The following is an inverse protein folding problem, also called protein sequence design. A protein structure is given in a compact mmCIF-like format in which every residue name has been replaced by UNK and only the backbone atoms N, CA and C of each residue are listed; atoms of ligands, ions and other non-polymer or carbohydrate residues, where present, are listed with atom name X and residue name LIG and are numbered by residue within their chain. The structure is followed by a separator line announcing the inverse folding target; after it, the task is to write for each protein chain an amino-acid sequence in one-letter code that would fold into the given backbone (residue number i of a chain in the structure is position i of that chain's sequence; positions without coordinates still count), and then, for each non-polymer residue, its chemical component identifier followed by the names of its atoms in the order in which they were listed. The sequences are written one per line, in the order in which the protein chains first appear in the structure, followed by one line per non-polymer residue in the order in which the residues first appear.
data_IF_956950130349
#
_entry.id   IF_956950130349
#
_cell.length_a   1.000
_cell.length_b   1.000
_cell.length_c   1.000
_cell.angle_alpha   90.00
_cell.angle_beta   90.00
_cell.angle_gamma   90.00
#
_symmetry.space_group_name_H-M   'P 1'
#
loop_
_entity.id
_entity.type
_entity.pdbx_description
1 polymer ?
#
# COMPACT_ATOMS: atom_id res chain seq x y z
N UNK A 1 -9.77 36.54 1.26
CA UNK A 1 -9.13 35.60 1.10
C UNK A 1 -9.70 33.69 1.02
N UNK A 2 -11.02 33.72 0.93
CA UNK A 2 -11.81 32.61 0.62
C UNK A 2 -11.70 32.46 -1.29
N UNK A 3 -11.64 33.45 -1.65
CA UNK A 3 -11.99 33.51 -3.28
C UNK A 3 -10.71 33.33 -3.83
N UNK A 4 -9.65 33.74 -3.20
CA UNK A 4 -8.04 33.35 -3.75
C UNK A 4 -7.43 32.38 -3.69
N UNK A 5 -8.26 31.29 -2.50
CA UNK A 5 -7.76 30.48 -2.42
C UNK A 5 -8.48 29.14 -3.36
N UNK A 6 -10.09 29.25 -3.58
CA UNK A 6 -10.48 28.72 -4.58
C UNK A 6 -10.01 28.31 -6.40
N UNK A 7 -9.34 29.78 -6.57
CA UNK A 7 -7.83 29.93 -7.86
C UNK A 7 -6.73 29.07 -7.93
N UNK A 8 -6.47 29.58 -6.56
CA UNK A 8 -5.01 29.32 -6.38
C UNK A 8 -4.58 27.56 -6.16
N UNK A 9 -6.22 27.20 -5.53
CA UNK A 9 -5.70 25.78 -5.52
C UNK A 9 -5.83 24.40 -6.79
N UNK A 10 -6.01 24.65 -7.94
CA UNK A 10 -6.44 24.42 -8.85
C UNK A 10 -4.69 24.64 -9.95
N UNK A 11 -4.18 26.25 -9.82
CA UNK A 11 -3.17 26.69 -10.41
C UNK A 11 -2.06 25.84 -9.41
N UNK A 12 -1.80 25.58 -8.16
CA UNK A 12 -0.91 25.07 -8.00
C UNK A 12 -1.04 23.17 -8.04
N UNK A 13 -2.02 22.74 -8.43
CA UNK A 13 -2.37 21.31 -8.69
C UNK A 13 -1.45 21.40 -10.14
N UNK A 14 -1.80 22.16 -11.02
CA UNK A 14 -1.35 22.33 -12.00
C UNK A 14 0.16 21.97 -12.44
N UNK A 15 0.22 23.34 -11.21
CA UNK A 15 2.40 23.26 -11.55
C UNK A 15 3.06 21.97 -10.79
N UNK A 16 2.15 21.59 -9.68
CA UNK A 16 2.49 20.30 -9.32
C UNK A 16 2.65 18.93 -10.43
N UNK A 17 1.30 18.86 -11.02
CA UNK A 17 1.42 18.23 -12.05
C UNK A 17 2.42 18.19 -12.95
N UNK A 18 2.26 19.34 -13.45
CA UNK A 18 3.09 19.53 -15.11
C UNK A 18 4.79 19.37 -14.28
N UNK A 19 5.22 19.47 -12.62
CA UNK A 19 6.59 20.07 -12.64
C UNK A 19 7.04 18.04 -12.21
N UNK A 20 5.81 17.19 -12.00
CA UNK A 20 5.98 15.60 -11.58
C UNK A 20 6.20 14.96 -13.14
N UNK A 21 5.30 15.55 -13.97
CA UNK A 21 5.55 15.46 -15.47
C UNK A 21 6.66 15.74 -16.08
N UNK A 22 6.83 16.62 -15.62
CA UNK A 22 8.97 16.84 -16.58
C UNK A 22 9.83 16.25 -15.35
N UNK A 23 9.71 15.79 -14.23
CA UNK A 23 11.03 15.11 -13.73
C UNK A 23 10.36 13.81 -13.96
N UNK A 24 9.52 13.41 -14.50
CA UNK A 24 9.27 11.87 -14.89
C UNK A 24 9.52 11.93 -16.53
N UNK A 25 9.30 12.89 -17.24
CA UNK A 25 10.11 12.93 -18.18
C UNK A 25 11.63 12.59 -18.36
N UNK A 26 11.98 13.45 -17.74
CA UNK A 26 13.60 13.75 -17.81
C UNK A 26 13.79 12.50 -17.48
N UNK A 27 13.81 12.05 -15.99
CA UNK A 27 14.17 10.57 -15.47
C UNK A 27 13.63 9.52 -16.48
N UNK A 28 12.71 9.25 -17.48
CA UNK A 28 12.46 8.11 -18.52
C UNK A 28 13.49 8.76 -19.76
N UNK A 29 13.85 9.74 -20.37
CA UNK A 29 14.26 10.20 -21.45
C UNK A 29 16.01 10.86 -21.45
N UNK A 30 16.16 11.14 -20.39
CA UNK A 30 17.25 11.69 -20.25
C UNK A 30 18.68 10.68 -19.50
N UNK A 31 18.18 10.06 -19.01
CA UNK A 31 18.76 8.75 -18.25
C UNK A 31 19.26 7.39 -19.11
N UNK A 32 20.69 7.69 -19.40
CA UNK A 32 21.04 6.45 -20.24
C UNK A 32 20.98 5.21 -19.86
N UNK A 33 21.00 4.77 -18.43
CA UNK A 33 20.46 4.27 -17.86
C UNK A 33 18.76 3.37 -18.09
N UNK A 34 18.33 3.91 -18.43
CA UNK A 34 16.51 4.16 -18.96
C UNK A 34 16.25 3.53 -20.26
N UNK A 35 17.25 4.56 -21.44
CA UNK A 35 17.74 3.90 -22.56
C UNK A 35 18.08 2.25 -22.56
N UNK A 36 19.28 1.95 -22.04
CA UNK A 36 19.88 0.28 -22.06
C UNK A 36 18.76 -0.26 -21.83
N UNK A 37 17.75 0.09 -20.13
CA UNK A 37 16.55 -0.80 -19.90
C UNK A 37 15.47 -1.28 -20.83
N UNK A 38 15.01 0.05 -21.54
CA UNK A 38 14.12 -0.14 -22.63
C UNK A 38 14.49 -0.83 -23.93
N UNK A 39 16.13 -0.72 -24.74
CA UNK A 39 16.54 -1.71 -25.71
C UNK A 39 16.28 -3.17 -24.72
N UNK A 40 16.95 -3.41 -23.87
CA UNK A 40 16.98 -4.38 -22.90
C UNK A 40 15.58 -5.51 -22.94
N UNK A 41 14.72 -4.29 -22.82
CA UNK A 41 13.18 -4.85 -22.52
C UNK A 41 12.77 -5.35 -24.15
N UNK A 42 12.80 -4.31 -25.25
CA UNK A 42 12.98 -4.80 -26.70
C UNK A 42 13.15 -6.07 -27.07
N UNK A 43 14.31 -6.55 -26.25
CA UNK A 43 15.46 -7.71 -26.71
C UNK A 43 14.40 -9.17 -25.63
N UNK A 44 14.01 -8.92 -24.39
CA UNK A 44 13.61 -9.92 -23.83
C UNK A 44 11.70 -9.78 -24.08
N UNK A 45 11.44 -8.53 -24.77
CA UNK A 45 10.21 -8.95 -25.40
C UNK A 45 9.83 -10.01 -26.73
N UNK A 46 11.23 -10.00 -27.43
CA UNK A 46 11.16 -10.97 -28.92
C UNK A 46 11.63 -12.22 -28.02
N UNK A 47 12.56 -12.53 -27.01
CA UNK A 47 12.74 -13.88 -26.61
C UNK A 47 12.57 -14.02 -25.24
N UNK A 48 11.95 -13.39 -24.47
CA UNK A 48 11.10 -13.79 -23.28
C UNK A 48 9.43 -13.35 -23.16
N UNK A 49 8.62 -13.60 -24.15
CA UNK A 49 7.06 -13.64 -24.13
C UNK A 49 6.78 -14.17 -23.37
N UNK A 50 7.17 -15.52 -22.77
CA UNK A 50 6.39 -16.09 -21.70
C UNK A 50 6.26 -15.39 -20.72
N UNK A 51 7.57 -14.73 -19.84
CA UNK A 51 7.64 -13.76 -18.72
C UNK A 51 6.56 -12.76 -18.69
N UNK A 52 6.74 -12.33 -19.74
CA UNK A 52 5.88 -11.02 -19.89
C UNK A 52 4.59 -11.39 -20.00
N UNK A 53 3.99 -11.96 -20.60
CA UNK A 53 2.49 -12.70 -20.46
C UNK A 53 2.38 -12.99 -19.34
N UNK A 54 3.03 -14.15 -18.34
CA UNK A 54 3.47 -14.45 -16.92
C UNK A 54 3.45 -12.93 -16.02
N UNK A 55 3.95 -12.14 -16.33
CA UNK A 55 3.81 -10.70 -15.27
C UNK A 55 2.34 -9.96 -15.72
N UNK A 56 1.84 -10.30 -16.93
CA UNK A 56 0.69 -9.68 -16.90
C UNK A 56 -0.51 -10.43 -16.52
N UNK A 57 -0.67 -11.80 -16.24
CA UNK A 57 -1.43 -12.62 -15.78
C UNK A 57 -1.27 -12.35 -14.49
N UNK A 58 -0.11 -12.32 -13.77
CA UNK A 58 0.63 -12.23 -12.04
C UNK A 58 -0.72 -10.66 -11.91
N UNK A 59 0.21 -9.22 -12.55
CA UNK A 59 -0.64 -8.52 -12.20
C UNK A 59 -2.16 -8.24 -12.54
N UNK A 60 -2.80 -9.22 -13.05
CA UNK A 60 -4.40 -9.14 -13.36
C UNK A 60 -4.66 -9.83 -11.93
N UNK A 61 -4.15 -11.08 -11.56
CA UNK A 61 -4.84 -12.09 -10.40
C UNK A 61 -4.36 -10.68 -9.03
N UNK A 62 -3.25 -10.21 -8.80
CA UNK A 62 -2.99 -9.36 -7.90
C UNK A 62 -4.62 -8.07 -7.87
N UNK A 63 -4.66 -7.44 -8.53
CA UNK A 63 -5.80 -6.34 -8.37
C UNK A 63 -6.96 -7.25 -8.52
N UNK A 64 -6.96 -8.86 -8.75
CA UNK A 64 -8.11 -9.49 -8.68
C UNK A 64 -8.57 -9.73 -7.27
N UNK A 65 -7.79 -10.53 -6.36
CA UNK A 65 -7.27 -10.62 -4.53
C UNK A 65 -7.30 -9.49 -4.15
N UNK A 66 -6.64 -7.98 -4.50
CA UNK A 66 -6.78 -7.40 -4.11
C UNK A 66 -8.35 -6.29 -3.57
N UNK A 67 -8.73 -6.78 -5.01
CA UNK A 67 -10.67 -6.64 -5.05
C UNK A 67 -11.30 -7.49 -4.35
N UNK A 68 -10.99 -8.81 -4.16
CA UNK A 68 -11.85 -9.90 -3.19
C UNK A 68 -11.72 -9.36 -1.95
N UNK A 69 -10.09 -9.08 -1.47
CA UNK A 69 -10.12 -8.96 -0.14
C UNK A 69 -10.84 -7.06 0.20
N UNK A 70 -10.58 -6.03 -0.34
CA UNK A 70 -11.37 -5.15 -0.32
C UNK A 70 -13.11 -5.18 -0.52
N UNK A 71 -13.49 -6.17 -1.02
CA UNK A 71 -14.94 -6.23 -0.80
C UNK A 71 -15.24 -6.80 0.40
N UNK A 72 -14.78 -8.02 0.78
CA UNK A 72 -14.79 -8.95 1.59
C UNK A 72 -14.96 -8.16 3.12
N UNK A 73 -13.63 -6.91 3.12
CA UNK A 73 -13.56 -6.13 4.38
C UNK A 73 -14.85 -4.86 4.64
N UNK A 74 -15.01 -4.53 3.08
CA UNK A 74 -16.35 -3.61 3.17
C UNK A 74 -17.76 -3.74 2.77
N UNK A 75 -17.72 -5.29 2.43
CA UNK A 75 -19.05 -5.70 2.40
C UNK A 75 -19.59 -5.76 3.96
N UNK A 76 -19.40 -5.84 5.02
CA UNK A 76 -19.76 -5.60 6.44
C UNK A 76 -20.13 -4.63 6.73
N UNK A 77 -20.47 -3.61 6.22
CA UNK A 77 -20.17 -1.86 6.27
C UNK A 77 -21.42 -1.79 5.14
N UNK A 78 -21.05 -1.75 3.82
CA UNK A 78 -21.81 -1.88 2.97
C UNK A 78 -21.93 -2.83 1.65
N UNK A 79 -22.98 -3.61 1.38
CA UNK A 79 -22.71 -4.55 -0.14
C UNK A 79 -22.59 -4.14 -1.32
N UNK A 80 -21.41 -4.67 -1.90
CA UNK A 80 -21.00 -4.14 -2.83
C UNK A 80 -20.97 -5.00 -4.28
N UNK A 81 -20.85 -4.94 -4.97
CA UNK A 81 -20.74 -5.82 -6.08
C UNK A 81 -19.41 -5.66 -6.55
N UNK A 82 -18.41 -6.52 -6.86
CA UNK A 82 -17.36 -6.64 -7.60
C UNK A 82 -17.27 -5.49 -8.46
N UNK A 83 -17.53 -5.54 -9.57
CA UNK A 83 -17.55 -4.25 -10.27
C UNK A 83 -17.24 -3.02 -9.44
N UNK A 84 -17.99 -2.77 -8.82
CA UNK A 84 -17.73 -1.86 -7.82
C UNK A 84 -16.32 -1.56 -7.18
N UNK A 85 -16.31 -3.18 -6.28
CA UNK A 85 -14.73 -2.95 -5.73
C UNK A 85 -13.72 -2.38 -6.45
N UNK A 86 -13.45 -3.25 -7.78
CA UNK A 86 -12.72 -2.76 -8.70
C UNK A 86 -12.26 -1.52 -8.99
N UNK A 87 -13.58 -0.77 -9.58
CA UNK A 87 -13.44 0.40 -10.05
C UNK A 87 -12.86 1.46 -8.40
N UNK A 88 -13.35 0.47 -7.26
CA UNK A 88 -12.40 1.83 -5.57
C UNK A 88 -11.24 1.39 -5.68
N UNK A 89 -10.71 -0.14 -6.18
CA UNK A 89 -9.25 -0.40 -6.60
C UNK A 89 -8.35 0.47 -7.14
N UNK A 90 -8.98 0.91 -8.52
CA UNK A 90 -8.23 1.57 -9.59
C UNK A 90 -8.31 3.35 -9.04
N UNK A 91 -9.11 3.54 -8.65
CA UNK A 91 -9.91 4.80 -8.34
C UNK A 91 -8.58 5.16 -7.08
N UNK A 92 -8.34 4.31 -6.33
CA UNK A 92 -7.15 4.08 -4.66
C UNK A 92 -5.92 3.96 -5.65
N UNK A 93 -5.73 3.26 -6.62
CA UNK A 93 -4.35 3.37 -7.42
C UNK A 93 -3.98 4.40 -7.88
N UNK A 94 -5.09 5.54 -8.70
CA UNK A 94 -4.96 6.33 -9.37
C UNK A 94 -4.73 7.33 -8.49
N UNK A 95 -5.84 7.63 -7.10
CA UNK A 95 -4.96 8.76 -6.21
C UNK A 95 -3.77 8.29 -5.44
N UNK A 96 -3.46 7.31 -5.38
CA UNK A 96 -1.94 7.34 -4.55
C UNK A 96 -0.80 7.53 -5.52
N UNK A 97 -1.08 7.54 -7.00
CA UNK A 97 -0.14 8.14 -7.49
C UNK A 97 0.33 10.26 -7.19
N UNK A 98 -0.68 10.59 -6.79
CA UNK A 98 -0.43 11.99 -6.59
C UNK A 98 -0.52 12.71 -4.96
N UNK A 99 -0.21 11.66 -4.19
CA UNK A 99 -0.09 11.70 -2.76
C UNK A 99 0.82 11.10 -2.94
N UNK A 100 1.48 11.54 -1.32
CA UNK A 100 3.08 11.36 -0.75
C UNK A 100 2.29 9.89 0.35
N UNK A 101 3.04 8.86 0.30
CA UNK A 101 3.22 7.67 1.23
C UNK A 101 1.72 7.08 0.40
N UNK A 102 1.29 6.99 -0.66
CA UNK A 102 0.25 6.23 -1.17
C UNK A 102 -0.94 6.75 -0.30
N UNK A 103 -1.35 8.11 0.27
CA UNK A 103 -2.49 8.12 1.23
C UNK A 103 -3.54 8.59 0.56
N UNK A 104 -3.88 8.71 -0.99
CA UNK A 104 -4.78 8.83 -1.92
C UNK A 104 -5.43 7.41 -1.70
N UNK A 105 -5.19 6.48 -1.87
CA UNK A 105 -5.29 5.25 -1.93
C UNK A 105 -6.62 4.91 -1.02
N UNK A 106 -6.13 5.09 0.57
CA UNK A 106 -7.77 4.82 1.08
C UNK A 106 -8.60 5.85 0.98
N UNK A 107 -8.48 7.07 0.44
CA UNK A 107 -9.48 8.23 -0.10
C UNK A 107 -10.16 7.75 -1.09
N UNK A 108 -8.93 7.27 -2.55
CA UNK A 108 -9.62 6.99 -3.27
C UNK A 108 -10.57 5.74 -3.80
N UNK A 109 -10.34 4.96 -2.93
CA UNK A 109 -11.28 3.84 -2.55
C UNK A 109 -12.48 4.09 -2.13
N UNK A 110 -12.89 4.87 -1.25
CA UNK A 110 -13.84 4.71 -0.28
C UNK A 110 -14.66 5.65 -1.76
N UNK A 111 -14.26 6.70 -2.49
CA UNK A 111 -15.13 7.41 -3.32
C UNK A 111 -16.42 6.46 -3.92
N UNK A 112 -16.49 5.33 -4.52
CA UNK A 112 -17.67 4.22 -4.40
C UNK A 112 -18.42 4.02 -3.88
N UNK A 113 -18.15 4.01 -2.42
CA UNK A 113 -19.05 3.92 -1.68
C UNK A 113 -20.39 4.65 -1.38
N UNK A 114 -21.39 4.57 -0.54
CA UNK A 114 -22.32 5.68 -0.96
C UNK A 114 -22.82 6.10 0.44
N UNK A 115 -22.43 5.29 1.43
CA UNK A 115 -22.11 5.27 2.84
C UNK A 115 -20.90 4.63 3.64
N UNK A 116 -21.06 5.06 4.84
CA UNK A 116 -19.72 4.29 5.72
C UNK A 116 -18.64 4.58 5.68
N UNK A 117 -18.09 5.80 4.36
CA UNK A 117 -16.67 5.95 4.20
C UNK A 117 -15.80 6.07 5.18
N UNK A 118 -15.95 6.21 6.33
CA UNK A 118 -14.60 6.38 7.36
C UNK A 118 -14.56 5.34 7.89
N UNK A 119 -15.74 3.96 8.25
CA UNK A 119 -15.62 3.25 8.66
C UNK A 119 -14.67 1.63 7.51
N UNK A 120 -15.10 2.42 6.49
CA UNK A 120 -14.27 1.71 5.11
C UNK A 120 -12.90 2.28 4.90
N UNK A 121 -12.49 3.31 5.03
CA UNK A 121 -11.25 3.71 5.57
C UNK A 121 -10.72 3.39 6.83
N UNK A 122 -10.82 2.83 7.40
CA UNK A 122 -10.65 2.06 8.87
C UNK A 122 -10.37 0.79 8.72
N UNK A 123 -11.60 -0.07 7.81
CA UNK A 123 -11.15 -1.47 7.35
C UNK A 123 -9.99 -1.32 6.51
N UNK A 124 -9.67 -0.21 5.71
CA UNK A 124 -8.81 -0.35 4.50
C UNK A 124 -7.35 -0.34 5.21
N UNK A 125 -7.35 0.05 5.96
CA UNK A 125 -5.96 0.34 6.99
C UNK A 125 -5.79 -0.47 7.44
N UNK A 126 -6.52 -1.91 8.50
CA UNK A 126 -6.36 -2.94 8.84
C UNK A 126 -5.64 -4.02 8.15
N UNK A 127 -6.57 -3.65 6.85
CA UNK A 127 -6.21 -4.99 4.89
C UNK A 127 -4.54 -4.49 5.10
N UNK A 128 -4.19 -3.15 5.25
CA UNK A 128 -3.24 -3.14 4.73
C UNK A 128 -2.44 -3.19 6.03
N UNK A 129 -2.53 -3.56 7.32
CA UNK A 129 -1.53 -4.00 7.98
C UNK A 129 -1.48 -5.14 7.97
N UNK A 130 -1.95 -5.95 8.05
CA UNK A 130 -2.16 -7.35 7.68
C UNK A 130 -0.80 -7.58 6.40
N UNK A 131 -1.06 -6.72 5.47
CA UNK A 131 -0.13 -7.18 4.53
C UNK A 131 1.07 -6.77 4.92
N UNK A 132 1.65 -5.43 5.10
CA UNK A 132 3.04 -4.99 6.51
C UNK A 132 3.15 -6.40 7.03
N UNK A 133 2.35 -7.04 8.08
CA UNK A 133 2.76 -8.51 8.56
C UNK A 133 3.50 -8.98 7.83
N UNK A 134 2.64 -9.49 7.13
CA UNK A 134 3.13 -10.40 6.14
C UNK A 134 4.43 -10.52 5.21
N UNK A 135 4.29 -8.91 4.57
CA UNK A 135 5.68 -8.66 3.98
C UNK A 135 6.59 -8.51 4.89
N UNK A 136 6.69 -7.63 6.08
CA UNK A 136 7.87 -7.89 7.17
C UNK A 136 8.15 -9.39 7.25
N UNK A 137 7.60 -10.11 7.77
CA UNK A 137 7.75 -11.80 8.01
C UNK A 137 8.59 -12.66 6.74
N UNK A 138 8.05 -12.40 5.50
CA UNK A 138 8.46 -12.95 4.84
C UNK A 138 9.67 -12.35 4.24
N UNK A 139 9.45 -11.34 3.84
CA UNK A 139 10.54 -10.62 2.91
C UNK A 139 11.86 -10.43 4.53
N UNK A 140 11.61 -10.64 5.65
CA UNK A 140 12.79 -10.36 6.73
C UNK A 140 13.20 -11.93 6.73
N UNK A 141 12.41 -12.80 6.52
CA UNK A 141 13.20 -14.21 6.54
C UNK A 141 13.94 -14.53 5.57
N UNK A 142 13.60 -13.89 4.05
CA UNK A 142 14.31 -13.99 2.85
C UNK A 142 15.53 -12.76 3.19
N UNK A 143 15.45 -11.98 3.47
CA UNK A 143 16.90 -11.21 4.11
C UNK A 143 17.84 -11.77 4.90
N UNK A 144 17.58 -12.53 5.92
CA UNK A 144 18.31 -13.56 6.45
C UNK A 144 18.79 -14.47 6.27
N UNK A 145 18.30 -14.92 5.35
CA UNK A 145 19.03 -16.03 4.37
C UNK A 145 20.16 -15.31 3.47
N UNK A 146 19.66 -13.89 2.62
CA UNK A 146 20.45 -13.29 2.07
C UNK A 146 21.86 -12.62 2.10
N UNK A 147 21.45 -12.13 3.89
CA UNK A 147 23.05 -11.88 4.61
C UNK A 147 23.89 -13.29 4.81
N UNK A 148 22.63 -14.56 5.31
CA UNK A 148 23.82 -15.13 6.05
C UNK A 148 24.57 -15.97 4.53
N UNK A 149 23.79 -15.81 3.59
CA UNK A 149 24.65 -16.76 2.48
C UNK A 149 25.56 -15.45 1.69
N UNK A 150 25.56 -14.31 1.23
CA UNK A 150 26.39 -13.42 0.68
C UNK A 150 26.93 -12.31 1.53
N UNK A 151 26.91 -12.43 2.36
CA UNK A 151 27.83 -10.91 3.09
C UNK A 151 28.29 -12.39 4.58
N UNK A 152 29.94 -12.57 4.56
CA UNK A 152 30.81 -12.86 5.04
C UNK A 152 30.41 -11.66 6.90
N UNK A 153 29.35 -11.87 7.14
CA UNK A 153 29.66 -10.95 8.83
C UNK A 153 29.67 -11.70 9.36
N UNK A 154 30.01 -11.21 10.31
CA UNK A 154 30.81 -11.75 11.94
C UNK A 154 29.41 -12.19 12.12
N UNK A 155 29.29 -13.50 12.98
CA UNK A 155 28.51 -14.77 13.84
C UNK A 155 27.50 -13.64 14.79
N UNK A 156 28.58 -12.52 15.63
CA UNK A 156 27.79 -12.05 16.54
C UNK A 156 26.89 -10.99 15.94
N UNK A 157 26.91 -10.19 14.77
CA UNK A 157 26.27 -9.18 13.97
C UNK A 157 25.04 -10.45 13.50
N UNK A 158 24.99 -11.58 13.06
CA UNK A 158 24.40 -12.19 12.48
C UNK A 158 22.93 -12.61 13.22
N UNK A 159 23.73 -13.28 14.60
CA UNK A 159 22.76 -13.02 15.52
C UNK A 159 22.07 -12.21 16.00
N UNK A 160 22.48 -11.23 16.25
CA UNK A 160 21.99 -9.37 16.88
C UNK A 160 20.81 -9.23 15.77
N UNK A 161 20.50 -9.53 14.56
CA UNK A 161 20.02 -9.00 13.52
C UNK A 161 18.86 -10.54 13.54
N UNK A 162 19.18 -10.99 13.54
CA UNK A 162 18.26 -13.03 13.63
C UNK A 162 17.14 -12.19 14.94
N UNK A 163 18.26 -11.88 15.98
CA UNK A 163 17.04 -11.31 17.28
C UNK A 163 16.34 -10.62 17.10
N UNK A 164 16.84 -9.55 16.47
CA UNK A 164 15.72 -8.04 16.84
C UNK A 164 15.15 -8.43 15.24
N UNK A 165 15.23 -9.12 14.21
CA UNK A 165 14.20 -9.28 13.47
C UNK A 165 12.83 -10.35 13.91
N UNK A 166 13.65 -11.43 15.23
CA UNK A 166 12.22 -12.07 15.42
C UNK A 166 11.51 -11.18 16.70
N UNK A 167 12.19 -10.17 17.46
CA UNK A 167 11.32 -10.11 18.30
C UNK A 167 10.45 -8.64 17.63
N UNK A 168 10.63 -8.02 16.57
CA UNK A 168 10.04 -6.93 15.34
C UNK A 168 8.86 -7.86 15.15
N UNK A 169 9.00 -8.92 14.38
CA UNK A 169 7.91 -9.78 13.88
C UNK A 169 6.88 -9.89 14.59
N UNK A 170 7.58 -10.99 16.15
CA UNK A 170 6.74 -10.97 16.98
C UNK A 170 5.91 -9.85 17.62
N UNK A 171 6.20 -9.05 18.16
CA UNK A 171 5.61 -7.96 18.18
C UNK A 171 4.57 -7.59 17.07
N UNK A 172 4.83 -7.00 15.90
CA UNK A 172 4.04 -7.25 14.74
C UNK A 172 2.74 -8.41 14.92
N UNK A 173 2.88 -9.46 15.16
CA UNK A 173 1.66 -10.21 15.14
C UNK A 173 1.32 -10.48 16.04
N UNK A 174 1.71 -10.08 17.45
CA UNK A 174 0.94 -10.32 18.59
C UNK A 174 0.17 -8.68 18.93
N UNK A 175 0.23 -7.63 18.37
CA UNK A 175 -0.24 -6.58 17.48
C UNK A 175 -1.70 -6.65 16.52
N UNK A 176 -1.54 -7.51 15.65
CA UNK A 176 -1.99 -8.13 14.71
C UNK A 176 -3.45 -8.64 15.02
N UNK A 177 -3.15 -9.69 16.22
CA UNK A 177 -4.31 -10.35 16.84
C UNK A 177 -4.65 -9.52 17.91
N UNK A 178 -4.01 -8.66 18.68
CA UNK A 178 -4.37 -7.71 19.51
C UNK A 178 -4.99 -6.38 19.19
N UNK A 179 -5.41 -6.17 18.21
CA UNK A 179 -6.07 -4.82 17.80
C UNK A 179 -6.36 -4.16 19.05
N UNK A 180 -7.40 -4.72 19.77
CA UNK A 180 -7.62 -4.37 21.02
C UNK A 180 -6.36 -3.77 21.79
N UNK A 181 -5.57 -3.78 22.66
CA UNK A 181 -4.34 -3.32 22.85
C UNK A 181 -3.97 -1.91 21.93
N UNK A 182 -3.87 -2.32 20.91
CA UNK A 182 -3.26 -1.07 20.24
C UNK A 182 -4.20 0.01 20.31
N UNK A 183 -5.45 -0.52 19.89
CA UNK A 183 -6.67 0.69 20.24
C UNK A 183 -6.86 1.24 21.78
N UNK A 184 -6.50 0.70 22.79
CA UNK A 184 -6.46 1.14 24.09
C UNK A 184 -5.07 1.88 24.26
N UNK A 185 -4.37 1.72 24.26
CA UNK A 185 -2.48 2.73 23.97
C UNK A 185 -3.24 4.11 22.92
N UNK A 186 -3.83 3.86 21.91
CA UNK A 186 -3.97 5.14 21.24
C UNK A 186 -5.36 5.74 21.48
N UNK A 187 -6.28 5.31 22.46
CA UNK A 187 -7.32 6.01 22.91
C UNK A 187 -7.41 7.15 23.77
N UNK A 188 -5.40 6.89 24.53
CA UNK A 188 -4.87 7.79 25.23
C UNK A 188 -4.55 9.07 24.31
N UNK A 189 -4.83 9.17 23.09
CA UNK A 189 -4.52 10.38 22.22
C UNK A 189 -5.60 10.78 21.52
N UNK A 190 -5.33 12.36 22.13
CA UNK A 190 -7.00 13.33 21.65
C UNK A 190 -7.03 12.75 20.20
N UNK A 191 -6.27 12.86 19.37
CA UNK A 191 -7.27 12.65 17.90
C UNK A 191 -7.43 11.10 17.79
N UNK A 192 -7.22 10.05 18.67
CA UNK A 192 -7.66 8.71 18.15
C UNK A 192 -9.10 8.90 18.82
N UNK A 193 -10.01 9.89 19.71
CA UNK A 193 -10.89 9.63 20.44
C UNK A 193 -11.79 9.55 19.66
N UNK A 194 -11.69 10.67 18.01
CA UNK A 194 -13.11 10.94 17.16
C UNK A 194 -12.95 9.37 16.28
N UNK A 195 -11.56 8.87 16.08
CA UNK A 195 -11.57 7.61 15.28
C UNK A 195 -12.23 5.85 16.18
N UNK A 196 -12.14 6.31 17.37
CA UNK A 196 -12.80 5.44 18.51
C UNK A 196 -13.78 4.36 18.14
N UNK A 197 -15.25 5.27 18.00
CA UNK A 197 -15.97 4.52 17.04
C UNK A 197 -16.30 3.66 16.41
N UNK A 198 -15.25 3.90 15.27
CA UNK A 198 -15.01 2.98 13.87
C UNK A 198 -14.04 1.99 14.54
N UNK A 199 -13.52 1.94 15.30
CA UNK A 199 -12.20 1.31 15.65
C UNK A 199 -13.42 -0.38 16.18
N UNK A 200 -14.34 -0.22 17.37
CA UNK A 200 -14.97 -0.82 17.53
C UNK A 200 -16.34 -1.77 16.69
N UNK A 201 -16.00 -0.92 15.23
CA UNK A 201 -16.47 -2.07 13.84
C UNK A 201 -15.72 -3.43 13.35
N UNK A 202 -14.02 -2.65 14.05
CA UNK A 202 -13.04 -3.58 13.64
C UNK A 202 -13.19 -4.82 14.80
N UNK A 203 -14.10 -4.78 15.83
CA UNK A 203 -13.61 -5.68 16.90
C UNK A 203 -15.23 -7.11 16.29
N UNK A 204 -15.80 -6.42 15.17
CA UNK A 204 -16.92 -7.38 14.37
C UNK A 204 -16.21 -8.51 13.27
N UNK A 205 -14.26 -8.09 13.19
CA UNK A 205 -14.02 -8.77 12.34
C UNK A 205 -13.19 -10.01 12.91
N UNK A 206 -13.23 -9.91 14.27
CA UNK A 206 -12.84 -11.16 15.72
C UNK A 206 -14.12 -11.59 15.89
#
# INVERSE_FOLDING_TARGET
MKELRKYLNPFIKLIIFAGLGYALYKQVFTNADVKSALYSLEDNLIHGRGWFVLVLILTILNWTIETIKWKFLVNRLDKIAFRRAFTGILFGISFSLFTPNRLGEYGGRVLVLKHHRIAAIVSTLIGSFSQIVINMSIGGFFCLIYLWKYLQINSYLVFSVVLLYVLLASFLWVSYFNVEIVTVLFKKYSIFKKIAPYVDIVKKYN
#
